data_IF_834851654298
#
_entry.id   IF_834851654298
#
_cell.length_a   1.000
_cell.length_b   1.000
_cell.length_c   1.000
_cell.angle_alpha   90.00
_cell.angle_beta   90.00
_cell.angle_gamma   90.00
#
_symmetry.space_group_name_H-M   'P 1'
#
loop_
_entity.id
_entity.type
_entity.pdbx_description
1 polymer ?
#
# COMPACT_ATOMS: atom_id res chain seq x y z
N UNK A 1 0.94 1.94 8.15
CA UNK A 1 0.15 0.23 7.68
C UNK A 1 0.04 -0.59 9.05
N UNK A 2 1.67 -1.21 9.35
CA UNK A 2 1.29 -1.91 10.60
C UNK A 2 0.93 -1.18 11.90
N UNK A 3 0.83 -0.26 12.07
CA UNK A 3 0.32 0.21 12.89
C UNK A 3 -1.12 0.41 13.15
N UNK A 4 -1.45 0.86 11.85
CA UNK A 4 -3.07 1.08 11.33
C UNK A 4 -3.99 -0.39 11.67
N UNK A 5 -3.14 -1.78 10.88
CA UNK A 5 -3.49 -2.79 10.73
C UNK A 5 -3.29 -3.41 12.60
N UNK A 6 -2.27 -3.03 13.27
CA UNK A 6 -2.09 -3.49 14.36
C UNK A 6 -3.57 -2.38 15.24
N UNK A 7 -3.57 -1.61 15.38
CA UNK A 7 -5.09 -0.91 15.95
C UNK A 7 -6.08 -1.56 15.38
N UNK A 8 -6.58 -2.13 14.29
CA UNK A 8 -7.39 -2.75 13.67
C UNK A 8 -7.78 -4.26 14.52
N UNK A 9 -6.65 -4.89 14.47
CA UNK A 9 -6.85 -6.02 15.75
C UNK A 9 -7.24 -5.61 16.67
N UNK A 10 -7.22 -4.32 17.17
CA UNK A 10 -7.94 -4.76 18.53
C UNK A 10 -9.15 -4.02 18.99
N UNK A 11 -9.92 -4.45 17.40
CA UNK A 11 -11.53 -4.70 17.23
C UNK A 11 -11.30 -6.36 17.92
N UNK A 12 -10.56 -6.95 17.42
CA UNK A 12 -10.81 -8.68 18.62
C UNK A 12 -10.70 -8.63 19.94
N UNK A 13 -10.12 -7.39 20.49
CA UNK A 13 -9.97 -7.48 21.84
C UNK A 13 -11.27 -6.52 22.44
N UNK A 14 -12.14 -6.74 22.07
CA UNK A 14 -13.13 -6.37 22.46
C UNK A 14 -13.35 -4.60 23.12
N UNK A 15 -12.55 -4.07 22.63
CA UNK A 15 -12.03 -2.66 22.50
C UNK A 15 -12.98 -1.86 21.78
N UNK A 16 -14.14 -0.82 22.14
CA UNK A 16 -14.99 -0.24 21.34
C UNK A 16 -14.53 0.97 20.69
N UNK A 17 -13.53 0.73 20.83
CA UNK A 17 -12.52 2.33 20.12
C UNK A 17 -12.72 2.55 18.58
N UNK A 18 -13.09 1.47 17.70
CA UNK A 18 -13.93 1.58 16.67
C UNK A 18 -14.96 2.02 16.29
N UNK A 19 -15.70 1.85 17.25
CA UNK A 19 -17.25 2.03 17.26
C UNK A 19 -17.51 3.51 17.84
N UNK A 20 -16.71 4.53 18.15
CA UNK A 20 -16.95 5.83 18.58
C UNK A 20 -16.62 6.79 17.52
N UNK A 21 -17.74 7.71 17.20
CA UNK A 21 -17.46 9.31 16.92
C UNK A 21 -16.21 9.76 16.48
N UNK A 22 -15.83 9.88 15.41
CA UNK A 22 -14.59 10.77 15.41
C UNK A 22 -13.17 9.77 14.75
N UNK A 23 -13.07 8.91 15.88
CA UNK A 23 -12.05 7.20 15.79
C UNK A 23 -12.46 6.14 14.75
N UNK A 24 -13.76 6.00 14.03
CA UNK A 24 -14.26 4.85 13.15
C UNK A 24 -13.59 5.94 11.73
N UNK A 25 -13.82 7.37 11.65
CA UNK A 25 -13.36 7.80 10.43
C UNK A 25 -11.87 8.46 10.69
N UNK A 26 -11.43 8.53 11.80
CA UNK A 26 -10.03 8.81 11.50
C UNK A 26 -9.12 7.39 11.36
N UNK A 27 -9.37 6.76 12.06
CA UNK A 27 -8.74 4.60 11.47
C UNK A 27 -8.93 4.42 10.58
N UNK A 28 -10.27 4.61 9.48
CA UNK A 28 -10.30 4.42 7.96
C UNK A 28 -9.70 5.00 7.48
N UNK A 29 -9.64 6.76 7.66
CA UNK A 29 -8.90 7.39 7.06
C UNK A 29 -7.14 7.57 7.00
N UNK A 30 -6.42 6.96 7.94
CA UNK A 30 -5.11 6.48 8.12
C UNK A 30 -5.04 5.29 7.93
N UNK A 31 -5.79 4.29 7.89
CA UNK A 31 -5.45 3.37 7.22
C UNK A 31 -5.07 3.95 5.80
N UNK A 32 -5.98 3.93 5.26
CA UNK A 32 -5.98 3.88 3.48
C UNK A 32 -4.75 5.01 2.93
N UNK A 33 -4.82 5.77 3.82
CA UNK A 33 -3.58 7.34 3.13
C UNK A 33 -2.24 6.17 3.74
N UNK A 34 -1.85 5.38 4.63
CA UNK A 34 -0.69 5.01 5.32
C UNK A 34 -0.93 4.06 3.94
N UNK A 35 -1.84 3.20 3.58
CA UNK A 35 -1.49 1.69 2.95
C UNK A 35 -1.07 2.15 1.49
N UNK A 36 -1.62 3.20 0.95
CA UNK A 36 -1.13 4.12 -0.40
C UNK A 36 0.34 4.21 -0.20
N UNK A 37 0.70 5.12 0.65
CA UNK A 37 2.39 5.83 1.26
C UNK A 37 3.28 4.93 1.49
N UNK A 38 3.15 3.96 1.95
CA UNK A 38 3.99 2.54 2.22
C UNK A 38 4.18 2.27 1.05
N UNK A 39 3.35 1.86 0.11
CA UNK A 39 3.49 0.73 -0.82
C UNK A 39 4.08 2.14 -2.05
N UNK A 40 3.72 3.09 -2.40
CA UNK A 40 4.34 3.93 -3.24
C UNK A 40 5.58 4.12 -3.44
N UNK A 41 6.20 4.97 -1.50
CA UNK A 41 7.33 4.86 -0.82
C UNK A 41 8.69 3.29 -1.39
N UNK A 42 7.70 2.12 -1.34
CA UNK A 42 8.37 0.72 -1.49
C UNK A 42 8.86 1.15 -2.57
N UNK A 43 8.35 1.46 -3.61
CA UNK A 43 8.31 1.54 -5.12
C UNK A 43 9.22 2.63 -5.59
N UNK A 44 9.06 3.73 -4.81
CA UNK A 44 9.60 4.90 -5.08
C UNK A 44 11.82 4.21 -4.63
N UNK A 45 11.53 3.78 -3.24
CA UNK A 45 12.79 3.42 -2.94
C UNK A 45 13.45 1.78 -3.97
N UNK A 46 12.94 1.28 -4.93
CA UNK A 46 13.12 0.23 -5.96
C UNK A 46 13.21 0.86 -6.64
N UNK A 47 13.30 2.03 -7.48
CA UNK A 47 13.55 2.59 -8.36
C UNK A 47 14.63 3.36 -8.23
N UNK A 48 15.05 3.71 -6.89
CA UNK A 48 16.31 4.13 -6.49
C UNK A 48 17.42 3.34 -6.70
N UNK A 49 17.45 2.72 -6.34
CA UNK A 49 17.53 1.31 -6.10
C UNK A 49 18.11 0.84 -7.50
N UNK A 50 17.26 0.53 -8.10
CA UNK A 50 17.25 0.46 -10.04
C UNK A 50 18.87 1.42 -10.29
N UNK A 51 18.24 3.16 -10.56
CA UNK A 51 19.38 3.83 -10.69
C UNK A 51 20.51 3.96 -10.62
N UNK A 52 20.55 3.10 -9.08
CA UNK A 52 21.84 3.12 -8.54
C UNK A 52 22.62 2.10 -9.37
N UNK A 53 21.85 1.04 -9.67
CA UNK A 53 22.75 -0.37 -10.37
C UNK A 53 22.79 -0.24 -11.75
N UNK A 54 21.74 0.11 -12.50
CA UNK A 54 21.87 0.03 -13.73
C UNK A 54 22.44 1.62 -14.42
N UNK A 55 22.49 2.72 -13.61
CA UNK A 55 22.59 3.87 -14.35
C UNK A 55 23.89 4.57 -13.08
N UNK A 56 24.91 3.95 -12.86
CA UNK A 56 25.91 4.17 -11.65
C UNK A 56 26.47 5.41 -11.79
N UNK A 57 26.72 6.22 -12.94
CA UNK A 57 26.98 7.54 -13.74
C UNK A 57 26.06 8.42 -13.69
N UNK A 58 24.60 8.36 -13.76
CA UNK A 58 23.72 8.98 -13.55
C UNK A 58 22.89 9.63 -11.98
N UNK A 59 23.53 8.91 -11.17
CA UNK A 59 22.76 8.86 -9.81
C UNK A 59 22.68 10.30 -9.35
N UNK A 60 24.15 10.85 -9.02
CA UNK A 60 23.83 12.12 -8.51
C UNK A 60 23.25 12.89 -9.47
N UNK A 61 23.03 12.70 -10.49
CA UNK A 61 21.85 13.77 -11.40
C UNK A 61 20.27 13.15 -10.78
N UNK A 62 20.12 12.37 -11.24
CA UNK A 62 18.88 11.11 -10.64
C UNK A 62 18.68 11.46 -9.14
N UNK A 63 18.82 11.13 -8.34
CA UNK A 63 18.67 10.94 -7.15
C UNK A 63 19.35 11.78 -6.25
N UNK A 64 18.54 13.02 -6.47
CA UNK A 64 19.06 14.21 -5.62
C UNK A 64 17.91 14.36 -4.27
N UNK A 65 18.24 14.67 -3.13
CA UNK A 65 17.17 15.72 -1.90
C UNK A 65 16.34 16.17 -2.51
N UNK A 66 16.10 16.90 -3.29
CA UNK A 66 15.48 18.11 -3.72
C UNK A 66 14.25 17.26 -4.57
N UNK A 67 15.03 16.10 -5.51
CA UNK A 67 13.91 15.25 -5.94
C UNK A 67 13.08 13.96 -5.17
N UNK A 68 13.75 14.00 -4.16
CA UNK A 68 13.02 12.35 -3.69
C UNK A 68 11.90 13.59 -2.41
N UNK A 69 12.40 14.63 -1.92
CA UNK A 69 11.26 15.56 -1.15
C UNK A 69 10.16 16.33 -2.10
N UNK A 70 10.06 16.30 -3.44
CA UNK A 70 8.90 16.27 -4.58
C UNK A 70 8.35 15.25 -4.42
N UNK A 71 9.07 14.06 -4.67
CA UNK A 71 8.35 12.84 -5.11
C UNK A 71 7.50 12.40 -3.73
N UNK A 72 8.21 12.49 -2.41
CA UNK A 72 7.59 11.97 -1.30
C UNK A 72 6.26 13.37 -0.99
N UNK A 73 6.89 14.32 -0.61
CA UNK A 73 5.35 15.80 -0.63
C UNK A 73 4.49 15.20 -1.75
N UNK A 74 4.42 14.92 -3.18
CA UNK A 74 3.40 14.88 -3.69
C UNK A 74 2.90 13.38 -3.75
N UNK A 75 3.24 12.33 -3.75
CA UNK A 75 2.54 11.44 -3.01
C UNK A 75 1.63 11.62 -1.88
N UNK A 76 2.06 12.38 -0.84
CA UNK A 76 1.40 12.29 0.40
C UNK A 76 0.66 13.25 0.76
N UNK A 77 0.85 14.58 -0.16
CA UNK A 77 -0.50 15.11 -0.68
C UNK A 77 -1.57 14.63 -1.46
N UNK A 78 -0.86 13.84 -2.78
CA UNK A 78 -2.35 12.74 -3.38
C UNK A 78 -2.87 12.20 -2.79
N UNK A 79 -2.00 11.34 -1.60
CA UNK A 79 -2.90 10.17 -0.72
C UNK A 79 -3.69 10.74 0.60
N UNK A 80 -3.35 11.94 0.95
CA UNK A 80 -4.59 12.92 2.18
C UNK A 80 -5.46 13.46 1.17
N UNK A 81 -5.61 14.07 -0.06
CA UNK A 81 -6.63 14.49 -0.81
C UNK A 81 -7.37 13.73 -1.22
N UNK A 82 -6.97 12.60 -1.86
CA UNK A 82 -7.80 11.33 -2.34
C UNK A 82 -8.81 10.45 -1.12
N UNK A 83 -8.11 10.47 0.28
CA UNK A 83 -8.57 9.50 0.91
C UNK A 83 -9.42 10.52 1.91
N UNK A 84 -9.30 11.66 1.69
CA UNK A 84 -9.69 12.45 2.40
C UNK A 84 -12.03 12.57 2.65
N UNK A 85 -11.96 11.93 1.73
CA UNK A 85 -13.41 11.75 0.84
C UNK A 85 -14.22 10.49 2.14
N UNK A 86 -13.15 9.30 2.61
CA UNK A 86 -13.24 8.34 3.46
C UNK A 86 -13.62 8.63 4.91
N UNK A 87 -13.69 10.17 5.11
CA UNK A 87 -13.79 11.10 6.64
C UNK A 87 -15.33 11.16 6.75
N UNK A 88 -16.18 11.68 5.26
CA UNK A 88 -16.89 12.21 5.12
C UNK A 88 -18.25 10.99 5.23
N UNK A 89 -17.63 10.11 4.28
CA UNK A 89 -18.47 8.71 3.88
C UNK A 89 -18.61 8.00 4.77
N UNK A 90 -18.05 7.83 6.10
CA UNK A 90 -17.61 6.37 6.83
C UNK A 90 -18.41 7.11 8.00
N UNK A 91 -19.10 6.57 8.87
CA UNK A 91 -19.96 7.04 9.86
C UNK A 91 -20.66 5.81 10.65
N UNK A 92 -20.92 5.91 12.09
CA UNK A 92 -21.68 4.71 13.00
C UNK A 92 -23.12 4.84 12.65
N UNK A 93 -23.45 3.61 11.97
CA UNK A 93 -24.46 3.03 11.94
C UNK A 93 -25.15 1.87 12.70
N UNK A 94 -26.11 1.52 13.75
CA UNK A 94 -26.52 1.06 14.48
C UNK A 94 -27.46 -0.45 13.19
N UNK A 95 -26.52 -1.83 13.48
CA UNK A 95 -27.24 -2.86 12.94
C UNK A 95 -28.66 -3.07 13.85
N UNK A 96 -29.45 -2.96 13.07
CA UNK A 96 -30.70 -3.10 13.96
C UNK A 96 -31.36 -4.42 14.09
N UNK A 97 -30.89 -5.71 13.71
CA UNK A 97 -30.71 -7.19 14.22
C UNK A 97 -29.75 -7.28 15.47
N UNK A 98 -28.74 -6.35 15.67
CA UNK A 98 -27.60 -6.61 16.83
C UNK A 98 -27.26 -5.34 18.23
N UNK A 99 -28.02 -4.18 17.27
CA UNK A 99 -28.04 -3.10 18.38
C UNK A 99 -26.50 -2.79 18.54
N UNK A 100 -25.83 -3.61 17.71
CA UNK A 100 -23.94 -2.99 18.00
C UNK A 100 -24.02 -1.80 16.76
N UNK A 101 -22.92 -0.78 17.73
CA UNK A 101 -22.68 0.58 16.66
C UNK A 101 -21.52 -0.21 16.22
N UNK A 102 -21.81 0.21 14.68
CA UNK A 102 -20.28 -0.63 13.91
C UNK A 102 -20.08 0.57 12.72
N UNK A 103 -18.70 0.73 12.52
CA UNK A 103 -18.42 1.66 11.75
C UNK A 103 -18.58 0.87 10.31
N UNK A 104 -19.15 1.73 9.23
CA UNK A 104 -19.50 1.24 8.10
C UNK A 104 -19.95 2.93 6.84
N UNK A 105 -19.79 2.51 5.80
CA UNK A 105 -19.99 3.85 4.64
C UNK A 105 -21.64 3.53 4.73
N UNK A 106 -22.12 4.94 4.82
CA UNK A 106 -23.76 5.33 4.39
C UNK A 106 -23.89 5.12 3.43
N UNK A 107 -25.34 4.33 3.68
CA UNK A 107 -25.87 3.32 2.64
C UNK A 107 -26.49 3.97 1.16
N UNK A 108 -26.10 5.77 0.82
CA UNK A 108 -26.41 6.27 0.05
C UNK A 108 -24.57 6.40 -0.87
N UNK A 109 -23.37 6.16 0.09
CA UNK A 109 -22.10 6.48 -0.44
C UNK A 109 -21.26 5.03 -0.81
N UNK A 110 -22.46 3.82 -0.77
CA UNK A 110 -22.06 2.84 -0.84
C UNK A 110 -21.18 2.71 -2.49
N UNK A 111 -21.54 3.09 -3.47
CA UNK A 111 -21.02 2.46 -4.56
C UNK A 111 -19.93 3.50 -4.64
N UNK A 112 -19.85 4.62 -4.31
CA UNK A 112 -18.42 5.64 -3.90
C UNK A 112 -17.59 4.56 -3.98
N UNK A 113 -18.28 4.23 -2.36
CA UNK A 113 -16.74 3.22 -1.58
C UNK A 113 -16.45 1.90 -2.17
N UNK A 114 -17.46 1.64 -3.14
CA UNK A 114 -17.03 -0.01 -3.59
C UNK A 114 -16.24 0.60 -4.76
N UNK A 115 -16.23 1.62 -5.65
CA UNK A 115 -15.48 2.18 -6.38
C UNK A 115 -13.99 2.33 -6.02
N UNK A 116 -14.43 3.09 -4.88
CA UNK A 116 -12.87 3.15 -4.34
C UNK A 116 -11.86 2.39 -3.84
N UNK A 117 -12.51 1.18 -3.36
CA UNK A 117 -11.99 0.44 -3.05
C UNK A 117 -11.52 -0.51 -3.94
N UNK A 118 -12.09 -0.69 -5.21
CA UNK A 118 -11.54 -1.21 -6.46
C UNK A 118 -10.31 -0.27 -7.24
N UNK A 119 -10.92 0.78 -6.87
CA UNK A 119 -9.20 1.26 -7.40
C UNK A 119 -7.66 1.44 -6.48
N UNK A 120 -8.44 1.66 -4.90
CA UNK A 120 -7.12 1.75 -4.34
C UNK A 120 -6.75 0.35 -4.45
N UNK A 121 -7.37 -1.20 -4.76
CA UNK A 121 -6.56 -2.34 -4.48
C UNK A 121 -6.06 -2.54 -5.90
N UNK A 122 -6.02 -1.96 -6.84
CA UNK A 122 -5.56 -2.06 -8.36
C UNK A 122 -4.23 -0.93 -8.27
N UNK A 123 -4.22 0.38 -7.47
CA UNK A 123 -3.29 1.05 -7.36
C UNK A 123 -2.06 0.74 -6.37
N UNK A 124 -2.53 0.15 -5.44
CA UNK A 124 -1.76 -0.77 -4.12
C UNK A 124 -1.60 -1.46 -4.07
N UNK A 125 -2.05 -2.65 -5.07
CA UNK A 125 -1.55 -4.04 -5.05
C UNK A 125 -0.90 -4.31 -6.57
N UNK A 126 -1.86 -4.34 -7.44
CA UNK A 126 -1.36 -4.60 -8.79
C UNK A 126 -0.34 -3.88 -9.64
N UNK A 127 -0.50 -2.69 -9.60
CA UNK A 127 0.11 -1.54 -10.57
C UNK A 127 1.82 -1.24 -9.34
N UNK A 128 1.84 -1.51 -8.47
CA UNK A 128 3.00 -1.54 -7.35
C UNK A 128 3.75 -2.75 -7.89
N UNK A 129 3.27 -3.57 -7.58
CA UNK A 129 3.59 -4.80 -7.99
C UNK A 129 4.12 -5.55 -9.34
N UNK A 130 3.22 -5.26 -10.19
CA UNK A 130 4.05 -5.35 -11.36
C UNK A 130 5.22 -4.48 -11.58
N UNK A 131 5.48 -2.99 -11.55
CA UNK A 131 6.73 -2.01 -11.31
C UNK A 131 7.55 -2.57 -10.42
N UNK A 132 7.63 -3.11 -9.43
CA UNK A 132 8.61 -3.86 -8.40
C UNK A 132 9.32 -5.50 -9.27
N UNK A 133 8.18 -5.83 -9.84
CA UNK A 133 8.10 -7.23 -10.35
C UNK A 133 9.68 -6.70 -11.60
N UNK A 134 9.13 -5.70 -12.68
CA UNK A 134 9.95 -5.35 -13.80
C UNK A 134 11.04 -4.66 -12.99
N UNK A 135 11.20 -3.86 -12.24
CA UNK A 135 12.15 -3.14 -11.82
C UNK A 135 12.94 -4.30 -11.39
N UNK A 136 12.85 -5.71 -10.51
CA UNK A 136 13.59 -6.23 -10.01
C UNK A 136 14.12 -7.40 -11.54
N UNK A 137 13.78 -7.38 -12.48
CA UNK A 137 13.99 -8.30 -13.46
C UNK A 137 15.41 -7.29 -14.30
N UNK A 138 15.06 -6.19 -14.37
CA UNK A 138 15.90 -5.28 -15.29
C UNK A 138 17.40 -5.22 -14.48
N UNK A 139 17.00 -5.08 -12.85
CA UNK A 139 18.27 -5.13 -12.26
C UNK A 139 19.29 -6.29 -12.55
N UNK A 140 18.26 -7.59 -12.52
CA UNK A 140 18.73 -8.61 -12.30
C UNK A 140 19.37 -9.35 -13.36
N UNK A 141 18.68 -9.01 -14.76
CA UNK A 141 19.74 -8.84 -15.80
C UNK A 141 19.95 -8.39 -16.09
N UNK A 142 20.65 -6.88 -15.72
CA UNK A 142 22.01 -5.55 -16.06
C UNK A 142 23.03 -6.39 -14.72
N UNK A 143 22.63 -6.76 -13.90
CA UNK A 143 23.81 -7.44 -13.00
C UNK A 143 24.41 -8.99 -13.58
N UNK A 144 23.63 -9.25 -13.89
CA UNK A 144 23.86 -11.08 -14.65
C UNK A 144 25.00 -10.47 -15.58
N UNK A 145 24.87 -9.38 -16.67
CA UNK A 145 25.14 -9.34 -17.88
C UNK A 145 26.73 -8.73 -17.46
N UNK A 146 27.22 -7.54 -16.19
CA UNK A 146 28.01 -6.80 -16.25
C UNK A 146 29.25 -7.53 -14.76
N UNK A 147 28.04 -8.71 -13.79
CA UNK A 147 28.76 -9.34 -12.88
C UNK A 147 29.00 -10.59 -12.96
N UNK A 148 29.75 -11.51 -13.67
CA UNK A 148 29.20 -12.95 -13.26
C UNK A 148 30.47 -13.37 -12.13
N UNK A 149 30.37 -12.50 -11.35
CA UNK A 149 31.03 -12.67 -9.91
C UNK A 149 30.63 -12.33 -8.68
N UNK A 150 30.10 -12.64 -7.92
CA UNK A 150 29.76 -12.68 -6.69
C UNK A 150 28.36 -12.17 -6.04
N UNK A 151 27.67 -13.94 -5.37
CA UNK A 151 27.21 -14.46 -4.04
C UNK A 151 25.81 -13.27 -3.56
N UNK A 152 25.77 -12.16 -4.29
CA UNK A 152 24.79 -11.25 -3.40
C UNK A 152 23.61 -11.03 -4.23
N UNK A 153 23.11 -11.59 -4.90
CA UNK A 153 22.14 -11.78 -5.72
C UNK A 153 20.90 -12.47 -5.42
N UNK A 154 21.19 -14.01 -4.46
CA UNK A 154 20.75 -14.74 -3.78
C UNK A 154 19.69 -14.15 -2.70
N UNK A 155 20.04 -13.12 -1.83
CA UNK A 155 19.59 -13.03 -1.19
C UNK A 155 17.93 -11.81 -1.55
N UNK A 156 18.53 -11.06 -2.40
CA UNK A 156 17.42 -10.63 -3.09
C UNK A 156 16.37 -10.98 -4.20
N UNK A 157 16.78 -11.66 -4.82
CA UNK A 157 15.88 -13.10 -5.01
C UNK A 157 15.11 -13.86 -4.43
N UNK A 158 15.58 -14.32 -2.81
CA UNK A 158 14.72 -15.11 -1.57
C UNK A 158 13.55 -13.97 -1.62
N UNK A 159 14.22 -12.51 -0.80
CA UNK A 159 13.29 -11.52 -0.32
C UNK A 159 11.83 -11.61 -1.31
N UNK A 160 12.70 -11.35 -2.82
CA UNK A 160 11.64 -11.13 -4.38
C UNK A 160 10.56 -12.51 -3.86
N UNK A 161 10.90 -13.43 -4.03
CA UNK A 161 10.29 -14.80 -4.08
C UNK A 161 9.22 -15.30 -2.85
N UNK A 162 10.06 -14.29 -1.50
CA UNK A 162 9.58 -15.01 -0.59
C UNK A 162 7.86 -13.86 -0.06
N UNK A 163 8.20 -12.58 -0.78
CA UNK A 163 7.36 -11.43 -0.75
C UNK A 163 5.78 -12.22 -1.91
N UNK A 164 6.49 -12.78 -2.90
CA UNK A 164 5.37 -13.27 -3.94
C UNK A 164 4.46 -14.96 -2.97
N UNK A 165 5.49 -15.53 -2.30
CA UNK A 165 4.58 -16.40 -1.53
C UNK A 165 3.97 -15.95 -0.27
N UNK A 166 4.31 -15.16 0.40
CA UNK A 166 3.31 -14.87 1.35
C UNK A 166 2.26 -13.90 0.81
N UNK A 167 2.53 -13.22 -0.18
CA UNK A 167 1.18 -12.38 -0.71
C UNK A 167 0.20 -13.21 -1.65
N UNK A 168 0.41 -14.31 -2.17
CA UNK A 168 -0.36 -15.61 -2.86
C UNK A 168 -1.38 -15.55 -2.37
N UNK A 169 -1.21 -16.12 -1.00
CA UNK A 169 -2.73 -16.76 -0.05
C UNK A 169 -4.02 -14.99 -0.26
N UNK A 170 -3.31 -13.50 0.06
CA UNK A 170 -4.14 -12.36 -0.13
C UNK A 170 -4.64 -12.28 -1.62
N UNK A 171 -3.98 -12.91 -2.26
CA UNK A 171 -4.55 -12.82 -3.84
C UNK A 171 -5.37 -13.59 -4.48
N UNK A 172 -5.53 -14.89 -3.33
CA UNK A 172 -6.24 -16.01 -3.69
C UNK A 172 -7.57 -15.85 -3.00
N UNK A 173 -7.29 -15.05 -1.39
CA UNK A 173 -8.64 -15.14 -0.73
C UNK A 173 -9.52 -13.65 -1.41
N UNK A 174 -8.87 -12.67 -2.05
CA UNK A 174 -9.57 -12.13 -2.61
C UNK A 174 -10.55 -12.05 -4.05
N UNK A 175 -9.45 -12.87 -5.28
CA UNK A 175 -10.15 -13.82 -5.86
C UNK A 175 -11.29 -14.94 -5.53
N UNK A 176 -11.35 -15.42 -4.31
CA UNK A 176 -12.03 -15.80 -3.89
C UNK A 176 -13.28 -15.36 -3.45
N UNK A 177 -13.10 -13.67 -3.20
CA UNK A 177 -14.43 -13.05 -2.56
C UNK A 177 -14.69 -12.72 -4.09
N UNK A 178 -14.58 -12.42 -5.26
CA UNK A 178 -15.41 -12.01 -6.03
C UNK A 178 -16.18 -13.24 -7.02
N UNK A 179 -15.90 -14.52 -6.44
CA UNK A 179 -16.97 -15.67 -7.12
C UNK A 179 -17.73 -16.25 -6.10
#
# INVERSE_FOLDING_TARGET
FLFALAIGWLDYLDLPLFHTNGWCQSLVYISYVTSFLSVWFTVSLTVERYIAICHPLRRPEMCTVRRAKYVVSTLSFFGLSVYAVSIWTSGIEQIVQLGIPICVPFKDFLVIHHVMIYVDTLVTLIVPFTAILILNIAITHRIAYFYTQVKMTKMLLVISSVFLIVNSPSYVIRLRLFV
#
